data_IF_237766535241
#
_entry.id   IF_237766535241
#
_cell.length_a   1.000
_cell.length_b   1.000
_cell.length_c   1.000
_cell.angle_alpha   90.00
_cell.angle_beta   90.00
_cell.angle_gamma   90.00
#
_symmetry.space_group_name_H-M   'P 1'
#
loop_
_entity.id
_entity.type
_entity.pdbx_description
1 polymer ?
#
# COMPACT_ATOMS: atom_id res chain seq x y z
N UNK A 1 21.49 -116.25 -3.04
CA UNK A 1 19.88 -114.88 -3.15
C UNK A 1 20.30 -113.82 -2.19
N UNK A 2 19.46 -112.54 -2.58
CA UNK A 2 20.17 -111.59 -1.77
C UNK A 2 19.32 -110.83 -0.64
N UNK A 3 20.47 -110.08 0.06
CA UNK A 3 19.63 -109.06 0.56
C UNK A 3 20.81 -108.12 1.23
N UNK A 4 21.30 -106.62 0.87
CA UNK A 4 22.13 -106.46 1.62
C UNK A 4 21.84 -104.75 2.20
N UNK A 5 21.58 -104.22 3.29
CA UNK A 5 20.68 -103.43 3.83
C UNK A 5 21.54 -101.90 3.48
N UNK A 6 20.76 -101.12 3.82
CA UNK A 6 20.63 -99.66 3.64
C UNK A 6 21.71 -98.90 4.58
N UNK A 7 22.54 -98.22 4.25
CA UNK A 7 23.19 -96.98 4.88
C UNK A 7 22.57 -95.54 5.17
N UNK A 8 22.94 -95.20 6.63
CA UNK A 8 22.41 -94.21 6.99
C UNK A 8 22.61 -92.84 6.47
N UNK A 9 22.19 -91.94 6.25
CA UNK A 9 21.52 -90.68 6.21
C UNK A 9 23.13 -89.49 6.52
N UNK A 10 23.59 -88.93 5.92
CA UNK A 10 24.53 -87.93 6.59
C UNK A 10 24.31 -86.68 6.74
N UNK A 11 24.68 -86.22 7.90
CA UNK A 11 24.40 -84.87 8.83
C UNK A 11 25.41 -83.64 7.51
N UNK A 12 24.88 -82.43 7.53
CA UNK A 12 24.91 -81.12 6.98
C UNK A 12 25.60 -80.97 7.57
N UNK A 13 27.36 -80.33 7.43
CA UNK A 13 28.17 -78.85 7.74
C UNK A 13 27.78 -77.92 6.80
N UNK A 14 27.53 -76.99 7.69
CA UNK A 14 27.38 -75.40 6.80
C UNK A 14 28.60 -74.65 6.23
N UNK A 15 28.43 -74.55 4.36
CA UNK A 15 29.09 -73.42 3.92
C UNK A 15 28.59 -72.32 3.99
N UNK A 16 29.37 -71.20 4.66
CA UNK A 16 28.72 -69.63 4.24
C UNK A 16 28.85 -69.21 3.65
N UNK A 17 27.43 -68.52 2.56
CA UNK A 17 27.80 -68.26 1.21
C UNK A 17 27.22 -66.83 1.83
N UNK A 18 28.37 -65.39 1.93
CA UNK A 18 28.69 -64.24 1.33
C UNK A 18 27.17 -63.98 0.79
N UNK A 19 26.07 -64.20 0.59
CA UNK A 19 25.36 -62.87 -0.02
C UNK A 19 25.27 -61.06 -0.06
N UNK A 20 25.60 -60.68 -1.44
CA UNK A 20 25.83 -59.31 -1.29
C UNK A 20 24.47 -59.12 -1.67
N UNK A 21 23.84 -58.57 -0.33
CA UNK A 21 22.23 -57.86 -0.72
C UNK A 21 22.61 -56.52 -1.18
N UNK A 22 21.85 -55.99 -2.18
CA UNK A 22 21.82 -55.27 -2.70
C UNK A 22 20.45 -54.52 -1.53
N UNK A 23 20.58 -53.36 -0.72
CA UNK A 23 19.46 -52.90 0.25
C UNK A 23 19.51 -51.82 -0.45
N UNK A 24 17.60 -52.12 -0.84
CA UNK A 24 16.63 -50.92 -1.86
C UNK A 24 16.56 -49.96 -0.18
N UNK A 25 16.88 -48.66 -0.48
CA UNK A 25 17.07 -47.38 0.11
C UNK A 25 15.49 -47.31 0.20
N UNK A 26 15.17 -47.61 0.55
CA UNK A 26 13.57 -46.83 0.46
C UNK A 26 13.38 -45.61 1.04
N UNK A 27 13.76 -44.43 -0.18
CA UNK A 27 13.54 -43.32 -0.27
C UNK A 27 12.07 -42.85 0.48
N UNK A 28 12.30 -42.55 1.79
CA UNK A 28 11.11 -42.08 2.77
C UNK A 28 10.51 -40.54 1.97
N UNK A 29 9.96 -39.91 2.00
CA UNK A 29 8.92 -38.74 1.20
C UNK A 29 10.60 -37.56 1.63
N UNK A 30 10.60 -36.84 1.40
CA UNK A 30 11.33 -35.48 1.34
C UNK A 30 10.63 -34.96 2.55
N UNK A 31 11.45 -34.56 3.19
CA UNK A 31 10.55 -33.09 4.08
C UNK A 31 10.08 -32.10 3.14
N UNK A 32 8.56 -31.65 2.62
CA UNK A 32 8.39 -30.93 2.20
C UNK A 32 8.78 -29.08 2.70
N UNK A 33 9.50 -28.84 1.96
CA UNK A 33 10.35 -27.57 2.03
C UNK A 33 9.48 -27.08 2.55
N UNK A 34 9.39 -26.33 3.62
CA UNK A 34 8.49 -25.09 4.41
C UNK A 34 8.44 -23.77 3.12
N UNK A 35 7.82 -23.45 2.44
CA UNK A 35 7.83 -22.49 1.49
C UNK A 35 7.97 -21.16 2.27
N UNK A 36 8.94 -20.06 2.32
CA UNK A 36 9.29 -19.22 3.17
C UNK A 36 7.68 -18.31 3.22
N UNK A 37 7.51 -17.86 4.55
CA UNK A 37 6.23 -17.54 4.67
C UNK A 37 6.28 -15.99 3.95
N UNK A 38 5.14 -16.04 3.05
CA UNK A 38 4.76 -14.75 1.74
C UNK A 38 4.50 -13.78 2.46
N UNK A 39 5.00 -12.48 1.98
CA UNK A 39 4.51 -11.16 3.00
C UNK A 39 2.97 -11.09 2.59
N UNK A 40 2.43 -10.64 3.84
CA UNK A 40 1.04 -10.63 3.43
C UNK A 40 0.33 -8.94 2.53
N UNK A 41 -0.56 -9.34 2.02
CA UNK A 41 -1.05 -7.80 2.02
C UNK A 41 -2.19 -7.20 2.77
N UNK A 42 -2.20 -6.17 3.43
CA UNK A 42 -2.58 -5.53 4.46
C UNK A 42 -3.99 -4.57 3.89
N UNK A 43 -5.07 -4.55 4.30
CA UNK A 43 -5.75 -3.90 3.67
C UNK A 43 -6.76 -3.06 5.01
N UNK A 44 -6.77 -2.26 5.11
CA UNK A 44 -7.44 -0.75 6.17
C UNK A 44 -8.52 -0.78 5.83
N UNK A 45 -9.30 -1.04 6.59
CA UNK A 45 -10.90 -0.93 6.93
C UNK A 45 -10.85 0.43 7.78
N UNK A 46 -11.41 1.50 7.22
CA UNK A 46 -11.39 2.61 8.38
C UNK A 46 -13.10 2.55 8.88
N UNK A 47 -14.34 1.80 8.72
CA UNK A 47 -15.42 1.10 9.21
C UNK A 47 -15.43 0.76 10.40
N UNK A 48 -14.74 -0.53 10.03
CA UNK A 48 -14.13 -1.76 11.18
C UNK A 48 -13.54 -1.41 12.23
N UNK A 49 -12.34 -0.11 11.94
CA UNK A 49 -11.18 -0.34 12.70
C UNK A 49 -10.20 -0.90 12.70
N UNK A 50 -9.73 -1.89 11.59
CA UNK A 50 -9.16 -3.07 11.59
C UNK A 50 -8.10 -2.77 10.42
N UNK A 51 -7.54 -4.26 10.18
CA UNK A 51 -6.25 -4.54 8.86
C UNK A 51 -6.45 -5.66 8.85
N UNK A 52 -7.10 -6.00 7.33
CA UNK A 52 -7.49 -7.52 6.84
C UNK A 52 -6.08 -7.79 6.52
N UNK A 53 -5.44 -9.53 7.32
CA UNK A 53 -4.19 -9.66 6.29
C UNK A 53 -4.66 -10.75 5.71
N UNK A 54 -4.30 -10.33 4.52
CA UNK A 54 -4.21 -11.54 3.18
C UNK A 54 -3.12 -11.97 3.09
N UNK A 55 -3.75 -13.62 2.51
CA UNK A 55 -2.29 -14.30 2.23
C UNK A 55 -2.79 -13.97 0.55
N UNK A 56 -1.13 -13.33 -0.44
CA UNK A 56 -1.06 -13.82 -1.53
C UNK A 56 -1.38 -14.61 -2.89
N UNK A 57 -0.99 -16.05 -1.65
CA UNK A 57 -0.88 -17.11 -2.43
C UNK A 57 -1.94 -17.71 -2.89
N UNK A 58 -2.90 -17.56 -1.81
CA UNK A 58 -4.55 -18.20 -1.85
C UNK A 58 -5.57 -16.94 -2.11
N UNK A 59 -5.23 -15.47 -2.18
CA UNK A 59 -6.12 -14.80 -2.03
C UNK A 59 -7.34 -15.21 -0.69
N UNK A 60 -7.11 -14.98 0.32
CA UNK A 60 -7.80 -15.65 1.22
C UNK A 60 -7.52 -14.53 2.52
N UNK A 61 -8.32 -14.07 3.32
CA UNK A 61 -8.62 -13.54 4.98
C UNK A 61 -7.82 -14.15 5.62
N UNK A 62 -6.45 -14.11 6.01
CA UNK A 62 -6.61 -15.24 7.20
C UNK A 62 -6.76 -14.50 8.73
N UNK A 63 -6.95 -13.31 8.89
CA UNK A 63 -7.06 -12.67 9.83
C UNK A 63 -7.25 -11.21 9.91
N UNK A 64 -8.00 -10.35 10.62
CA UNK A 64 -8.10 -9.45 11.04
C UNK A 64 -7.23 -8.67 12.26
N UNK A 65 -6.63 -7.85 12.21
CA UNK A 65 -5.99 -6.67 13.46
C UNK A 65 -6.75 -5.48 14.03
N UNK A 66 -6.89 -5.29 14.80
CA UNK A 66 -7.89 -4.22 15.53
C UNK A 66 -6.77 -3.41 15.63
N UNK A 67 -7.06 -1.88 14.88
CA UNK A 67 -5.89 -0.90 15.40
C UNK A 67 -6.57 0.45 16.38
N UNK A 68 -7.55 1.14 15.77
CA UNK A 68 -8.09 2.17 16.41
C UNK A 68 -9.13 2.41 15.63
N UNK A 69 -9.91 3.74 15.84
CA UNK A 69 -11.25 4.11 15.15
C UNK A 69 -10.96 4.63 13.81
N UNK A 70 -11.46 4.96 12.80
CA UNK A 70 -11.27 5.20 11.58
C UNK A 70 -10.08 5.40 11.15
N UNK A 71 -9.66 4.36 11.21
CA UNK A 71 -8.00 4.23 10.10
C UNK A 71 -7.77 4.19 8.49
N UNK A 72 -7.56 5.48 7.87
CA UNK A 72 -7.59 6.23 6.95
C UNK A 72 -6.58 5.62 5.87
N UNK A 73 -4.94 5.74 6.21
CA UNK A 73 -3.88 5.86 5.65
C UNK A 73 -2.87 4.87 6.13
N UNK A 74 -1.61 4.39 5.43
CA UNK A 74 -1.16 3.21 5.56
C UNK A 74 0.70 4.00 5.14
N UNK A 75 1.55 4.05 6.01
CA UNK A 75 2.82 4.55 5.57
C UNK A 75 4.34 3.70 6.47
N UNK A 76 4.93 3.17 5.34
CA UNK A 76 6.28 2.41 6.18
C UNK A 76 6.88 3.32 6.69
N UNK A 77 7.90 2.77 7.82
CA UNK A 77 9.03 3.53 8.36
C UNK A 77 10.30 3.67 7.27
N UNK A 78 10.98 4.53 7.25
CA UNK A 78 11.96 4.82 7.16
C UNK A 78 12.78 3.35 7.20
N UNK A 79 13.24 2.72 8.15
CA UNK A 79 14.11 1.84 8.54
C UNK A 79 13.37 0.63 7.93
N UNK A 80 12.32 0.38 7.30
CA UNK A 80 11.07 -0.77 6.83
C UNK A 80 10.68 -1.94 7.70
N UNK A 81 10.89 -1.35 8.73
CA UNK A 81 10.31 -2.27 10.28
C UNK A 81 9.06 -2.34 10.55
N UNK A 82 8.28 -0.91 10.45
CA UNK A 82 6.72 -0.88 10.31
C UNK A 82 5.65 -0.35 9.47
N UNK A 83 4.40 -1.01 9.22
CA UNK A 83 3.80 -0.34 8.32
C UNK A 83 3.21 0.78 9.77
N UNK A 84 2.92 1.87 9.62
CA UNK A 84 1.96 2.76 10.44
C UNK A 84 0.88 2.96 9.83
N UNK A 85 -0.40 2.50 10.70
CA UNK A 85 -1.76 2.54 10.57
C UNK A 85 -1.92 3.96 11.55
N UNK A 86 -2.86 5.12 10.51
CA UNK A 86 -3.09 6.49 11.20
C UNK A 86 -4.54 6.19 11.00
N UNK A 87 -4.88 5.99 12.50
CA UNK A 87 -6.12 5.97 13.17
C UNK A 87 -6.87 7.44 13.55
N UNK A 88 -7.24 8.21 12.38
CA UNK A 88 -7.94 9.25 12.86
C UNK A 88 -8.97 9.69 13.66
N UNK A 89 -9.85 8.93 13.80
CA UNK A 89 -10.63 9.13 15.58
C UNK A 89 -10.87 8.83 16.28
N UNK A 90 -9.09 8.23 16.35
CA UNK A 90 -8.49 7.80 17.75
C UNK A 90 -7.39 8.73 18.13
N UNK A 91 -7.01 9.90 17.52
CA UNK A 91 -5.97 10.17 17.64
C UNK A 91 -4.92 9.38 18.12
N UNK A 92 -4.50 8.83 17.45
CA UNK A 92 -3.37 7.23 17.70
C UNK A 92 -2.43 6.34 16.65
N UNK A 93 -1.37 6.30 16.38
CA UNK A 93 -1.05 5.46 14.99
C UNK A 93 -0.45 4.07 15.71
N UNK A 94 -1.12 2.89 15.11
CA UNK A 94 -0.88 1.15 15.17
C UNK A 94 0.66 0.98 14.47
N UNK A 95 1.91 0.26 15.03
CA UNK A 95 2.97 0.29 14.18
C UNK A 95 2.42 -1.34 14.22
N UNK A 96 3.10 -1.99 12.83
CA UNK A 96 2.63 -3.52 12.36
C UNK A 96 3.89 -3.79 11.39
N UNK A 97 4.55 -4.57 12.06
CA UNK A 97 5.55 -5.63 11.26
C UNK A 97 4.54 -6.07 10.05
N UNK A 98 5.52 -5.02 8.63
CA UNK A 98 5.04 -5.62 7.36
C UNK A 98 5.33 -7.24 6.99
N UNK A 99 5.88 -7.77 7.40
CA UNK A 99 6.44 -9.35 7.21
C UNK A 99 5.62 -10.01 7.76
N UNK A 100 5.14 -10.23 9.30
CA UNK A 100 4.22 -11.05 9.86
C UNK A 100 2.83 -10.69 10.34
N UNK A 101 2.65 -9.44 10.15
CA UNK A 101 1.64 -8.47 10.54
C UNK A 101 1.16 -8.53 11.54
N UNK A 102 2.26 -8.90 12.67
CA UNK A 102 2.10 -8.79 14.22
C UNK A 102 1.92 -6.78 14.22
N UNK A 103 1.18 -6.78 15.42
CA UNK A 103 1.35 -5.77 15.87
C UNK A 103 2.26 -5.16 16.86
N UNK A 104 3.46 -4.22 16.44
CA UNK A 104 4.53 -4.20 17.62
C UNK A 104 4.23 -3.18 18.63
N UNK A 105 3.73 -1.97 18.12
CA UNK A 105 3.21 -1.26 19.66
C UNK A 105 1.99 -0.06 18.67
N UNK A 106 1.63 0.98 19.86
CA UNK A 106 0.26 1.40 20.01
C UNK A 106 1.25 3.22 20.56
N UNK A 107 0.82 3.98 19.52
CA UNK A 107 1.11 5.22 20.24
C UNK A 107 -0.17 6.36 20.47
N UNK A 108 -0.20 6.97 21.81
CA UNK A 108 -1.53 7.95 20.99
C UNK A 108 -1.12 9.70 21.49
N UNK A 109 -1.91 10.34 21.13
CA UNK A 109 -1.95 11.71 20.87
C UNK A 109 -1.28 12.41 19.97
N UNK A 110 -1.70 11.72 18.65
CA UNK A 110 -1.37 12.46 17.54
C UNK A 110 -2.52 12.50 17.22
N UNK A 111 -3.14 13.62 17.14
CA UNK A 111 -4.38 13.88 16.55
C UNK A 111 -4.78 14.04 15.40
N UNK A 112 -5.86 13.41 15.48
CA UNK A 112 -6.79 13.07 13.79
C UNK A 112 -5.51 12.65 12.43
N UNK A 113 -4.67 12.18 12.58
CA UNK A 113 -3.69 11.91 11.61
C UNK A 113 -4.65 10.98 10.86
N UNK A 114 -5.31 11.83 9.68
CA UNK A 114 -6.12 10.90 8.54
C UNK A 114 -4.96 10.80 7.19
N UNK A 115 -3.65 11.19 6.95
CA UNK A 115 -2.78 11.06 5.95
C UNK A 115 -1.78 11.28 6.86
N UNK A 116 -0.64 10.62 6.32
CA UNK A 116 0.55 10.72 6.89
C UNK A 116 1.69 10.49 6.14
N UNK A 117 3.21 11.05 6.31
CA UNK A 117 4.17 11.01 5.15
C UNK A 117 5.19 11.29 5.98
N UNK A 118 6.02 10.90 5.07
CA UNK A 118 7.54 11.42 5.64
C UNK A 118 8.44 11.83 4.59
N UNK A 119 9.32 13.21 4.86
CA UNK A 119 9.96 13.64 3.84
C UNK A 119 11.67 12.81 3.42
N UNK A 120 11.73 12.94 2.25
CA UNK A 120 12.43 11.90 1.49
C UNK A 120 13.70 11.91 2.36
N UNK A 121 14.23 12.91 2.63
CA UNK A 121 15.45 13.13 3.68
C UNK A 121 15.11 12.42 5.37
N UNK A 122 14.41 12.37 5.59
CA UNK A 122 13.69 11.41 6.84
C UNK A 122 13.69 12.45 7.61
N UNK A 123 13.77 13.57 7.66
CA UNK A 123 13.69 14.83 9.02
C UNK A 123 12.14 15.53 9.67
N UNK A 124 11.34 14.99 8.47
CA UNK A 124 10.11 15.57 8.70
C UNK A 124 9.09 13.96 8.73
N UNK A 125 8.27 13.98 9.54
CA UNK A 125 6.91 13.01 9.65
C UNK A 125 5.95 14.05 9.82
N UNK A 126 5.24 13.93 8.60
CA UNK A 126 3.81 14.99 8.50
C UNK A 126 2.33 14.40 8.46
N UNK A 127 1.62 14.89 9.22
CA UNK A 127 0.40 14.26 9.28
C UNK A 127 -0.45 15.56 8.83
N UNK A 128 -1.62 14.84 8.44
CA UNK A 128 -2.83 15.82 7.92
C UNK A 128 -3.64 15.62 8.98
N UNK A 129 -4.57 16.80 9.69
CA UNK A 129 -5.00 16.99 10.70
C UNK A 129 -6.95 17.37 9.84
N UNK A 130 -7.24 16.15 9.42
CA UNK A 130 -8.44 16.45 8.67
C UNK A 130 -9.78 17.61 8.99
N UNK A 131 -10.21 16.63 10.18
CA UNK A 131 -11.16 17.51 11.03
C UNK A 131 -10.94 18.24 11.49
N UNK A 132 -9.64 18.99 12.26
CA UNK A 132 -8.97 19.45 13.01
C UNK A 132 -8.04 20.70 11.98
N UNK A 133 -8.49 20.91 10.47
CA UNK A 133 -8.07 21.98 9.61
C UNK A 133 -6.29 22.26 10.26
N UNK A 134 -5.74 21.48 10.26
CA UNK A 134 -3.96 21.77 10.34
C UNK A 134 -3.59 21.08 9.79
N UNK A 135 -2.17 20.86 9.10
CA UNK A 135 -0.98 20.43 9.54
C UNK A 135 0.02 20.18 10.26
N UNK A 136 0.41 18.65 11.06
CA UNK A 136 1.57 18.66 12.19
C UNK A 136 2.70 18.10 11.10
N UNK A 137 3.87 18.91 11.88
CA UNK A 137 5.42 18.59 11.45
C UNK A 137 5.63 17.77 12.50
N UNK A 138 6.42 17.08 12.49
CA UNK A 138 7.11 16.36 13.53
C UNK A 138 8.76 15.87 13.17
N UNK A 139 9.51 15.95 14.09
CA UNK A 139 10.51 15.43 14.21
C UNK A 139 10.74 13.86 14.16
N UNK A 140 11.30 13.37 13.60
CA UNK A 140 11.31 11.50 14.02
C UNK A 140 12.45 11.17 14.23
N UNK A 141 12.55 10.63 15.29
CA UNK A 141 14.16 9.92 16.04
C UNK A 141 14.33 8.34 15.55
N UNK A 142 13.50 7.63 14.47
CA UNK A 142 12.94 6.51 14.94
C UNK A 142 11.97 5.58 15.78
N UNK A 143 11.55 5.91 16.88
CA UNK A 143 10.79 5.19 16.95
C UNK A 143 9.46 6.65 17.36
N UNK A 144 9.51 7.65 18.20
CA UNK A 144 8.72 8.52 17.77
C UNK A 144 8.29 9.75 17.74
N UNK A 145 7.12 10.18 17.01
CA UNK A 145 6.91 11.33 16.72
C UNK A 145 6.96 12.56 17.73
N UNK A 146 7.86 13.21 17.54
CA UNK A 146 8.20 14.86 18.58
C UNK A 146 6.98 15.54 17.91
N UNK A 147 6.43 16.06 18.14
CA UNK A 147 5.58 17.63 17.25
C UNK A 147 6.25 18.71 17.64
N UNK A 148 6.58 19.41 16.33
CA UNK A 148 7.61 20.71 16.08
C UNK A 148 6.42 21.89 16.16
N UNK A 149 5.66 21.17 14.97
CA UNK A 149 4.85 22.79 14.63
C UNK A 149 3.62 22.48 14.31
N UNK A 150 2.56 22.80 14.05
CA UNK A 150 1.30 22.80 13.81
C UNK A 150 0.91 24.05 13.07
N UNK A 151 0.71 23.70 11.63
CA UNK A 151 0.14 24.71 10.96
C UNK A 151 -1.14 24.89 10.66
N UNK A 152 -1.79 26.01 10.61
CA UNK A 152 -3.41 26.04 10.73
C UNK A 152 -3.42 26.29 8.93
N UNK A 153 -4.68 25.72 8.23
CA UNK A 153 -4.96 25.33 7.13
C UNK A 153 -6.44 26.10 6.87
N UNK A 154 -6.95 25.81 5.78
CA UNK A 154 -7.87 25.54 4.98
C UNK A 154 -9.04 24.54 5.58
N UNK A 155 -10.04 24.21 5.31
CA UNK A 155 -10.86 23.41 5.59
C UNK A 155 -10.51 21.66 5.45
N UNK A 156 -10.52 20.93 5.88
CA UNK A 156 -10.45 19.32 5.81
C UNK A 156 -8.86 19.08 4.72
N UNK A 157 -7.92 19.25 5.22
CA UNK A 157 -6.97 18.61 5.07
C UNK A 157 -6.50 17.55 4.86
N UNK A 158 -6.37 17.06 3.39
CA UNK A 158 -6.46 15.34 2.74
C UNK A 158 -5.41 14.94 2.59
N UNK A 159 -4.81 15.34 1.30
CA UNK A 159 -3.53 14.23 1.37
C UNK A 159 -2.35 15.11 0.95
N UNK A 160 -0.86 14.15 1.44
CA UNK A 160 0.26 15.10 1.74
C UNK A 160 1.06 14.61 0.10
N UNK A 161 2.13 15.92 -0.15
CA UNK A 161 2.68 15.10 -1.05
C UNK A 161 4.11 16.22 -1.13
N UNK A 162 5.52 15.66 -0.62
CA UNK A 162 6.69 16.50 -0.45
C UNK A 162 7.30 16.19 -1.52
N UNK A 163 8.01 17.11 -2.45
CA UNK A 163 9.21 16.92 -3.53
C UNK A 163 10.38 16.40 -3.02
N UNK A 164 11.20 15.56 -3.57
CA UNK A 164 12.02 14.91 -3.56
C UNK A 164 13.08 15.44 -2.95
N UNK A 165 13.31 16.85 -2.94
CA UNK A 165 14.49 17.91 -2.26
C UNK A 165 13.96 17.64 -0.78
N UNK A 166 13.29 17.18 0.36
CA UNK A 166 12.44 17.67 1.19
C UNK A 166 12.18 19.36 1.53
N UNK A 167 12.31 20.44 0.43
CA UNK A 167 11.86 21.42 0.53
C UNK A 167 10.41 21.97 0.83
N UNK A 168 9.47 21.64 -0.30
CA UNK A 168 8.38 22.17 0.22
C UNK A 168 7.64 20.83 0.10
N UNK A 169 6.28 21.08 1.14
CA UNK A 169 4.74 19.92 1.28
C UNK A 169 3.72 20.87 0.52
N UNK A 170 3.09 19.90 -0.30
CA UNK A 170 1.98 20.28 -0.93
C UNK A 170 0.82 19.55 -0.58
N UNK A 171 -0.62 20.53 0.09
CA UNK A 171 -1.60 19.29 1.04
C UNK A 171 -2.79 20.25 0.34
N UNK A 172 -3.85 19.23 0.16
CA UNK A 172 -5.11 19.38 -0.67
C UNK A 172 -6.28 19.91 1.02
N UNK A 173 -6.94 21.06 0.12
CA UNK A 173 -7.80 21.28 1.01
C UNK A 173 -9.32 20.99 0.68
N UNK A 174 -9.78 19.76 1.03
CA UNK A 174 -11.36 19.84 0.29
C UNK A 174 -12.79 19.98 0.13
N UNK A 175 -12.99 20.75 1.55
CA UNK A 175 -13.86 21.67 1.64
C UNK A 175 -13.67 23.11 1.61
N UNK A 176 -12.51 23.14 1.53
CA UNK A 176 -12.07 24.91 0.96
C UNK A 176 -11.80 25.23 -0.53
N UNK A 177 -11.49 23.80 -1.47
CA UNK A 177 -11.59 23.91 -2.82
C UNK A 177 -9.96 24.37 -3.22
N UNK A 178 -9.10 23.78 -2.31
CA UNK A 178 -7.56 24.84 -2.27
C UNK A 178 -6.43 23.63 -2.53
N UNK A 179 -5.44 24.31 -2.95
CA UNK A 179 -3.79 23.45 -2.74
C UNK A 179 -2.99 24.05 -1.53
N UNK A 180 -2.74 24.38 -0.71
CA UNK A 180 -1.62 24.79 0.37
C UNK A 180 -0.40 24.24 0.12
N UNK A 181 0.95 25.49 0.16
CA UNK A 181 2.11 25.00 0.05
C UNK A 181 2.80 25.48 1.47
N UNK A 182 3.79 24.97 1.87
CA UNK A 182 4.34 24.77 3.40
C UNK A 182 5.80 24.59 2.82
N UNK A 183 7.00 25.44 3.42
CA UNK A 183 7.90 25.32 3.35
C UNK A 183 8.56 24.50 4.49
N UNK A 184 9.60 23.75 4.18
CA UNK A 184 10.15 22.36 5.58
C UNK A 184 11.03 23.10 6.36
N UNK A 185 11.59 24.15 5.84
CA UNK A 185 12.87 24.70 6.36
C UNK A 185 12.10 25.63 7.28
N UNK A 186 11.44 26.85 7.48
CA UNK A 186 11.01 27.94 8.18
C UNK A 186 9.75 27.12 8.43
N UNK A 187 9.03 26.39 8.50
CA UNK A 187 7.80 25.09 8.69
C UNK A 187 6.36 26.35 8.73
N UNK A 188 6.69 27.55 7.62
CA UNK A 188 5.35 28.06 7.14
C UNK A 188 4.78 27.78 6.15
N UNK A 189 3.21 27.95 6.09
CA UNK A 189 2.17 28.12 5.10
C UNK A 189 2.99 29.18 3.99
N UNK A 190 3.70 28.87 2.84
CA UNK A 190 4.40 29.36 2.14
C UNK A 190 2.87 30.36 1.13
N UNK A 191 2.00 29.63 0.35
CA UNK A 191 1.09 30.27 -0.61
C UNK A 191 -0.29 28.82 -0.19
N UNK A 192 -1.45 29.56 -0.84
CA UNK A 192 -2.22 28.71 -1.25
C UNK A 192 -3.33 29.27 -2.57
N UNK A 193 -3.39 28.09 -3.06
CA UNK A 193 -3.76 28.16 -4.92
C UNK A 193 -5.27 27.41 -5.05
N UNK A 194 -5.99 28.47 -5.99
CA UNK A 194 -7.16 27.40 -5.66
C UNK A 194 -6.95 26.45 -6.81
N UNK A 195 -7.99 25.15 -6.37
CA UNK A 195 -8.15 23.82 -7.15
C UNK A 195 -9.63 23.43 -7.50
N UNK A 196 -10.10 22.67 -8.30
CA UNK A 196 -11.23 22.34 -8.58
C UNK A 196 -12.24 21.27 -7.72
N UNK A 197 -13.20 21.55 -7.52
CA UNK A 197 -14.05 21.06 -6.49
C UNK A 197 -13.48 19.76 -5.77
N UNK A 198 -13.29 19.55 -4.44
CA UNK A 198 -13.12 18.55 -3.58
C UNK A 198 -12.14 18.00 -3.89
N UNK A 199 -10.23 18.51 -3.93
CA UNK A 199 -9.19 17.66 -4.36
C UNK A 199 -8.99 17.25 -3.22
N UNK A 200 -8.65 15.59 -3.26
CA UNK A 200 -8.74 14.70 -2.85
C UNK A 200 -6.85 14.62 -2.84
N UNK A 201 -6.28 13.17 -3.49
CA UNK A 201 -4.39 13.20 -3.50
C UNK A 201 -4.03 14.07 -4.04
N UNK A 202 -2.51 14.28 -3.72
CA UNK A 202 -2.04 15.19 -4.85
C UNK A 202 -0.68 13.80 -5.17
N UNK A 203 -0.27 14.15 -6.32
CA UNK A 203 0.47 13.61 -6.84
C UNK A 203 1.85 14.49 -7.60
N UNK A 204 3.11 14.40 -7.24
CA UNK A 204 4.10 15.21 -7.67
C UNK A 204 4.86 14.03 -8.87
N UNK A 205 4.69 14.99 -9.85
CA UNK A 205 5.30 14.19 -11.17
C UNK A 205 6.80 13.51 -11.23
N UNK A 206 7.26 12.69 -12.31
CA UNK A 206 8.54 12.07 -11.50
C UNK A 206 9.65 13.16 -12.26
N UNK A 207 9.44 14.14 -12.87
CA UNK A 207 10.11 14.69 -13.46
C UNK A 207 10.37 16.50 -12.67
N UNK A 208 9.64 16.14 -11.55
CA UNK A 208 9.46 16.96 -10.60
C UNK A 208 8.41 18.44 -10.87
N UNK A 209 8.27 18.45 -11.95
CA UNK A 209 7.91 19.84 -13.01
C UNK A 209 6.44 19.74 -12.98
N UNK A 210 5.44 19.13 -12.28
CA UNK A 210 4.29 19.04 -12.20
C UNK A 210 3.71 18.63 -11.22
N UNK A 211 2.56 18.92 -10.27
CA UNK A 211 1.80 18.22 -9.25
C UNK A 211 0.37 18.05 -10.10
N UNK A 212 -0.27 16.98 -9.85
CA UNK A 212 -1.60 16.20 -10.01
C UNK A 212 -2.36 16.40 -8.98
N UNK A 213 -3.39 16.85 -9.47
CA UNK A 213 -4.15 16.80 -8.17
C UNK A 213 -5.49 16.28 -8.73
N UNK A 214 -5.89 14.93 -7.61
CA UNK A 214 -7.23 14.38 -8.00
C UNK A 214 -8.74 15.16 -7.48
N UNK A 215 -9.47 15.33 -8.56
CA UNK A 215 -10.83 15.94 -7.85
C UNK A 215 -11.91 15.24 -8.02
N UNK A 216 -12.35 14.51 -6.47
CA UNK A 216 -13.19 13.76 -5.89
C UNK A 216 -14.57 14.91 -6.61
N UNK A 217 -14.63 15.81 -6.43
CA UNK A 217 -16.38 16.31 -6.31
C UNK A 217 -16.59 16.90 -7.90
N UNK A 218 -15.42 16.82 -8.77
CA UNK A 218 -15.44 16.56 -10.46
C UNK A 218 -15.41 15.42 -11.01
N UNK A 219 -14.97 15.45 -12.22
CA UNK A 219 -14.20 14.58 -13.68
C UNK A 219 -13.15 15.17 -13.69
N UNK A 220 -11.97 14.01 -12.81
CA UNK A 220 -10.79 14.58 -14.05
C UNK A 220 -9.41 14.56 -12.59
N UNK A 221 -8.16 14.82 -13.55
CA UNK A 221 -7.17 15.56 -12.15
C UNK A 221 -6.79 16.89 -12.39
N UNK A 222 -6.85 17.54 -11.75
CA UNK A 222 -5.81 19.07 -12.18
C UNK A 222 -4.68 19.09 -12.42
N UNK A 223 -4.00 20.11 -13.14
CA UNK A 223 -2.51 19.89 -13.38
C UNK A 223 -2.24 21.02 -13.09
N UNK A 224 -0.95 21.45 -12.29
CA UNK A 224 -0.49 22.54 -11.76
C UNK A 224 1.23 22.34 -12.21
N UNK A 225 1.46 23.36 -12.48
CA UNK A 225 3.56 23.64 -13.02
C UNK A 225 3.88 23.92 -11.91
N UNK A 226 5.15 23.68 -11.61
CA UNK A 226 6.20 23.88 -11.02
C UNK A 226 6.71 24.70 -11.13
N UNK A 227 7.39 25.71 -10.57
CA UNK A 227 8.60 26.26 -10.76
C UNK A 227 9.17 26.68 -9.63
N UNK A 228 10.94 26.73 -9.51
CA UNK A 228 11.71 27.12 -8.52
C UNK A 228 11.04 28.79 -7.77
N UNK A 229 10.59 28.48 -6.75
CA UNK A 229 10.65 30.02 -6.16
C UNK A 229 9.24 30.81 -6.27
N UNK A 230 8.13 30.03 -7.14
CA UNK A 230 7.33 30.41 -7.72
C UNK A 230 6.06 29.42 -7.03
N UNK A 231 4.65 30.05 -7.60
CA UNK A 231 3.90 29.49 -6.63
C UNK A 231 3.41 28.31 -7.60
N UNK A 232 2.56 27.16 -7.46
CA UNK A 232 1.80 26.06 -8.13
C UNK A 232 1.32 27.25 -9.40
N UNK A 233 1.20 26.43 -10.52
CA UNK A 233 0.09 27.34 -11.37
C UNK A 233 -0.82 26.34 -12.23
N UNK A 234 -1.70 26.61 -11.92
CA UNK A 234 -2.75 25.69 -13.01
C UNK A 234 -2.65 25.27 -14.08
N UNK A 235 -2.60 24.73 -14.53
CA UNK A 235 -1.84 24.76 -16.39
C UNK A 235 -3.06 23.83 -16.95
N UNK A 236 -3.65 23.10 -16.05
CA UNK A 236 -5.37 22.31 -17.16
C UNK A 236 -5.40 20.79 -16.47
N UNK A 237 -6.69 20.04 -17.19
CA UNK A 237 -7.25 19.28 -16.32
C UNK A 237 -6.67 17.84 -17.19
N UNK A 238 -6.32 16.98 -17.15
CA UNK A 238 -6.93 15.88 -17.91
C UNK A 238 -8.30 14.84 -17.32
N UNK A 239 -8.34 14.25 -18.70
CA UNK A 239 -10.22 13.75 -18.35
C UNK A 239 -9.63 12.19 -17.55
N UNK A 240 -10.50 11.96 -17.06
CA UNK A 240 -9.98 10.71 -16.21
C UNK A 240 -12.31 10.46 -15.81
N UNK A 241 -12.34 9.26 -14.91
CA UNK A 241 -13.17 8.73 -14.84
C UNK A 241 -13.71 10.06 -13.58
N UNK A 242 -15.42 10.09 -13.45
CA UNK A 242 -16.10 10.68 -12.42
C UNK A 242 -15.45 10.04 -10.53
N UNK A 243 -14.85 11.74 -10.30
CA UNK A 243 -14.19 11.18 -8.46
C UNK A 243 -13.30 10.91 -8.63
N UNK A 244 -12.43 11.53 -9.06
CA UNK A 244 -10.80 10.62 -9.28
C UNK A 244 -10.08 11.17 -7.85
N UNK A 245 -10.08 10.15 -7.04
CA UNK A 245 -9.73 10.14 -5.88
C UNK A 245 -7.95 9.86 -4.97
N UNK A 246 -7.65 8.82 -5.19
CA UNK A 246 -5.99 8.13 -4.96
C UNK A 246 -4.98 7.89 -5.97
N UNK A 247 -4.05 8.39 -6.04
CA UNK A 247 -2.67 8.45 -6.92
C UNK A 247 -2.29 6.89 -6.73
N UNK A 248 -1.78 6.22 -7.27
CA UNK A 248 -0.32 5.52 -7.25
C UNK A 248 0.46 4.80 -8.42
N UNK A 249 1.51 5.34 -8.15
CA UNK A 249 2.65 5.39 -9.45
C UNK A 249 2.80 3.62 -9.36
N UNK A 250 2.77 3.28 -10.71
CA UNK A 250 2.85 2.00 -11.37
C UNK A 250 4.57 1.59 -11.38
N UNK A 251 5.44 1.90 -10.97
CA UNK A 251 6.77 1.56 -11.06
C UNK A 251 7.64 1.89 -11.90
N UNK A 252 7.06 2.29 -13.06
CA UNK A 252 8.47 2.58 -14.44
C UNK A 252 8.44 4.04 -14.19
N UNK A 253 8.56 4.91 -13.61
CA UNK A 253 8.73 6.02 -13.69
C UNK A 253 8.58 7.30 -14.35
N UNK A 254 7.20 6.68 -14.83
CA UNK A 254 6.26 7.31 -15.75
C UNK A 254 4.93 7.23 -15.76
N UNK A 255 4.12 7.00 -15.44
CA UNK A 255 3.04 5.96 -15.05
C UNK A 255 2.57 6.06 -14.38
N UNK A 256 1.13 6.90 -13.69
CA UNK A 256 0.35 6.97 -12.50
C UNK A 256 -0.71 6.65 -12.68
N UNK A 257 -1.54 5.66 -11.58
CA UNK A 257 -2.64 5.06 -11.66
C UNK A 257 -3.71 6.21 -10.90
N UNK A 258 -5.12 6.36 -11.20
CA UNK A 258 -6.17 7.10 -10.07
C UNK A 258 -6.79 6.47 -9.85
N UNK A 259 -7.91 6.08 -9.28
CA UNK A 259 -8.55 5.71 -8.81
C UNK A 259 -9.83 6.60 -9.46
N UNK A 260 -11.09 5.96 -9.84
CA UNK A 260 -12.30 7.10 -9.88
C UNK A 260 -13.27 6.36 -9.17
N UNK A 261 -13.95 6.89 -8.01
CA UNK A 261 -14.76 6.40 -7.21
C UNK A 261 -16.11 6.23 -7.40
N UNK A 262 -16.42 6.76 -8.66
CA UNK A 262 -18.02 7.05 -8.68
C UNK A 262 -17.91 7.04 -10.27
N UNK A 263 -17.11 6.53 -10.76
CA UNK A 263 -17.03 6.04 -12.17
C UNK A 263 -16.75 4.60 -12.24
N UNK A 264 -16.24 4.08 -10.77
CA UNK A 264 -15.91 2.18 -10.89
C UNK A 264 -14.83 2.12 -12.15
N UNK A 265 -14.06 2.99 -12.00
CA UNK A 265 -12.90 2.65 -12.59
C UNK A 265 -11.20 2.98 -12.11
N UNK A 266 -10.27 2.69 -12.77
CA UNK A 266 -9.21 3.31 -12.42
C UNK A 266 -8.34 3.57 -13.81
N UNK A 267 -7.69 5.11 -14.03
CA UNK A 267 -7.25 5.66 -15.27
C UNK A 267 -5.77 5.49 -14.47
N UNK A 268 -5.31 4.94 -15.84
CA UNK A 268 -3.66 5.20 -15.95
C UNK A 268 -3.20 6.72 -16.67
N UNK A 269 -2.41 7.21 -16.21
CA UNK A 269 -1.87 8.61 -16.68
C UNK A 269 -0.61 8.81 -17.15
N UNK A 270 -0.06 8.95 -18.66
CA UNK A 270 1.36 9.24 -18.86
C UNK A 270 1.91 10.87 -18.43
N UNK A 271 2.55 10.66 -17.79
CA UNK A 271 3.16 11.88 -17.07
C UNK A 271 4.03 12.56 -17.97
N UNK A 272 4.02 12.18 -18.47
CA UNK A 272 5.25 13.40 -19.27
C UNK A 272 4.29 13.72 -20.72
N UNK A 273 3.32 13.00 -21.11
CA UNK A 273 2.25 13.28 -22.15
C UNK A 273 1.20 13.75 -21.29
N UNK A 274 0.42 13.84 -19.94
CA UNK A 274 0.08 14.51 -19.29
C UNK A 274 -1.46 14.54 -19.46
N UNK A 275 -1.46 13.16 -20.40
CA UNK A 275 -2.82 12.70 -20.70
C UNK A 275 -3.13 10.56 -19.93
N UNK A 276 -4.65 10.70 -19.76
CA UNK A 276 -4.61 9.27 -19.60
C UNK A 276 -4.51 8.49 -20.68
N UNK A 277 -3.95 7.29 -20.56
CA UNK A 277 -3.77 5.87 -21.90
C UNK A 277 -4.19 4.53 -21.89
N UNK A 278 -4.70 4.88 -20.58
CA UNK A 278 -5.42 3.50 -20.16
C UNK A 278 -6.19 3.40 -19.32
N UNK A 279 -7.30 2.29 -19.12
CA UNK A 279 -8.23 2.47 -18.14
C UNK A 279 -8.72 0.71 -17.45
N UNK A 280 -9.08 0.52 -16.34
CA UNK A 280 -9.39 -0.31 -15.68
C UNK A 280 -10.53 -0.48 -15.27
N UNK A 281 -11.23 -1.33 -15.19
CA UNK A 281 -12.26 -1.79 -13.99
C UNK A 281 -12.05 -1.83 -12.87
N UNK A 282 -12.62 -1.12 -11.82
CA UNK A 282 -12.69 -1.04 -10.82
C UNK A 282 -13.76 -1.43 -9.39
N UNK A 283 -14.66 -2.32 -9.53
CA UNK A 283 -16.27 -2.38 -9.11
C UNK A 283 -16.63 -1.76 -7.89
N UNK A 284 -17.13 -0.91 -7.94
CA UNK A 284 -17.97 -0.51 -6.08
C UNK A 284 -17.03 0.42 -5.33
N UNK A 285 -16.73 1.82 -5.79
CA UNK A 285 -16.04 2.20 -5.46
C UNK A 285 -14.36 2.17 -4.94
N UNK A 286 -13.77 2.36 -6.02
CA UNK A 286 -12.36 2.16 -5.57
C UNK A 286 -11.53 3.37 -5.09
N UNK A 287 -11.02 2.92 -4.07
CA UNK A 287 -10.26 3.82 -3.64
C UNK A 287 -8.97 3.98 -3.58
N UNK A 288 -7.55 3.55 -2.21
CA UNK A 288 -6.46 3.88 -2.46
C UNK A 288 -6.21 2.30 -2.57
N UNK A 289 -4.72 2.31 -3.59
CA UNK A 289 -5.06 0.92 -4.08
C UNK A 289 -2.71 1.10 -3.59
N UNK A 290 -2.50 -0.12 -4.21
CA UNK A 290 -0.94 -0.96 -4.18
C UNK A 290 -1.28 -1.43 -5.79
N UNK A 291 0.00 -1.28 -6.00
CA UNK A 291 0.66 -2.60 -6.69
C UNK A 291 1.62 -3.22 -6.93
N UNK A 292 2.21 -4.53 -7.28
CA UNK A 292 2.57 -5.59 -7.13
C UNK A 292 4.30 -5.10 -8.00
N UNK A 293 5.14 -5.35 -7.24
CA UNK A 293 6.88 -4.85 -7.17
C UNK A 293 6.81 -5.09 -8.91
N UNK A 294 6.37 -6.03 -10.00
CA UNK A 294 6.28 -6.21 -11.36
C UNK A 294 5.31 -5.46 -12.00
N UNK A 295 5.18 -4.86 -11.66
CA UNK A 295 3.59 -3.61 -12.55
C UNK A 295 2.53 -4.80 -12.79
N UNK A 296 2.20 -6.03 -12.75
CA UNK A 296 1.28 -6.44 -13.11
C UNK A 296 -0.18 -6.70 -12.43
N UNK A 297 0.00 -6.48 -11.33
CA UNK A 297 -1.31 -6.58 -10.64
C UNK A 297 -1.61 -5.36 -9.92
N UNK A 298 -2.73 -4.74 -9.60
CA UNK A 298 -3.35 -3.34 -8.85
C UNK A 298 -4.31 -4.37 -7.87
N UNK A 299 -4.05 -3.55 -6.87
CA UNK A 299 -4.85 -4.43 -5.58
C UNK A 299 -5.66 -2.98 -4.85
N UNK A 300 -6.51 -3.25 -5.23
CA UNK A 300 -7.28 -1.91 -4.80
C UNK A 300 -8.68 -1.98 -3.78
N UNK A 301 -8.81 -0.98 -2.76
CA UNK A 301 -10.42 -1.17 -1.95
C UNK A 301 -11.44 -0.86 -2.67
N UNK A 302 -12.42 -1.87 -2.64
CA UNK A 302 -13.58 -1.61 -3.19
C UNK A 302 -14.34 -1.26 -1.97
N UNK A 303 -14.56 -0.01 -2.02
CA UNK A 303 -15.03 0.82 -0.39
C UNK A 303 -16.18 -0.23 0.17
N UNK A 304 -17.42 0.61 -0.56
CA UNK A 304 -18.71 -0.21 -0.98
C UNK A 304 -19.10 -1.55 -0.85
N UNK A 305 -18.22 -1.98 -1.39
CA UNK A 305 -18.51 -3.35 -1.65
C UNK A 305 -18.52 -4.27 -0.09
N UNK A 306 -16.69 -3.79 0.73
CA UNK A 306 -16.21 -4.19 1.53
C UNK A 306 -15.38 -5.89 0.94
N UNK A 307 -14.78 -5.42 -0.24
CA UNK A 307 -13.68 -6.72 -0.69
C UNK A 307 -12.42 -5.75 -1.22
N UNK A 308 -11.52 -6.74 -1.29
CA UNK A 308 -9.98 -6.14 -2.33
C UNK A 308 -10.43 -6.81 -3.24
N UNK A 309 -10.25 -5.95 -4.20
CA UNK A 309 -10.29 -6.50 -5.94
C UNK A 309 -8.63 -6.22 -6.36
N UNK A 310 -8.57 -7.41 -7.10
CA UNK A 310 -7.42 -7.64 -7.80
C UNK A 310 -7.39 -7.61 -9.24
N UNK A 311 -6.52 -6.62 -10.17
CA UNK A 311 -6.71 -5.97 -11.43
C UNK A 311 -5.39 -6.63 -12.36
N UNK A 312 -5.39 -7.69 -13.06
CA UNK A 312 -4.58 -7.82 -14.12
C UNK A 312 -4.00 -6.53 -14.92
N UNK A 313 -3.33 -5.85 -14.93
CA UNK A 313 -2.67 -4.93 -15.83
C UNK A 313 -3.03 -5.28 -17.25
N UNK A 314 -2.07 -6.58 -17.88
CA UNK A 314 -2.17 -6.57 -19.01
C UNK A 314 -3.37 -6.68 -19.81
N UNK A 315 -4.31 -7.68 -19.01
CA UNK A 315 -5.49 -7.83 -19.53
C UNK A 315 -6.65 -7.11 -19.32
N UNK A 316 -6.35 -5.90 -18.59
CA UNK A 316 -7.35 -5.04 -17.73
C UNK A 316 -8.45 -5.39 -17.49
N UNK A 317 -8.29 -6.72 -16.42
CA UNK A 317 -9.66 -7.05 -16.38
C UNK A 317 -9.64 -7.48 -14.74
N UNK A 318 -10.42 -7.71 -14.15
CA UNK A 318 -11.02 -8.47 -12.60
C UNK A 318 -10.05 -9.29 -12.72
N UNK A 319 -9.17 -9.91 -11.98
CA UNK A 319 -9.36 -11.43 -11.71
C UNK A 319 -9.94 -12.08 -10.68
N UNK A 320 -9.86 -11.85 -9.71
CA UNK A 320 -10.74 -12.05 -8.54
C UNK A 320 -10.85 -10.45 -7.25
N UNK A 321 -11.98 -11.10 -6.20
CA UNK A 321 -12.28 -10.18 -5.06
C UNK A 321 -12.21 -11.12 -3.85
N UNK A 322 -11.28 -10.46 -3.09
CA UNK A 322 -11.63 -11.07 -1.45
C UNK A 322 -12.35 -10.14 -1.00
N UNK A 323 -13.22 -11.06 0.18
CA UNK A 323 -13.88 -9.88 1.01
C UNK A 323 -12.93 -9.93 2.50
N UNK A 324 -13.24 -8.53 3.02
CA UNK A 324 -12.50 -8.03 4.09
C UNK A 324 -13.41 -7.35 5.32
N UNK A 325 -13.04 -5.88 6.07
CA UNK A 325 -13.82 -5.44 6.60
C UNK A 325 -14.23 -4.32 5.62
N UNK A 326 -15.08 -3.34 6.36
CA UNK A 326 -16.12 -2.53 6.08
C UNK A 326 -14.99 -1.43 5.78
N UNK A 327 -15.75 -0.62 4.46
CA UNK A 327 -15.04 0.71 3.76
C UNK A 327 -13.61 0.46 3.95
N UNK A 328 -13.02 -0.73 2.98
CA UNK A 328 -11.44 -0.72 2.79
C UNK A 328 -10.98 0.76 2.25
N UNK A 329 -10.11 1.40 2.92
CA UNK A 329 -9.54 2.47 2.49
C UNK A 329 -7.90 2.35 1.80
N UNK A 330 -7.46 1.84 2.56
CA UNK A 330 -5.75 1.47 2.43
C UNK A 330 -5.41 0.06 1.80
N UNK A 331 -4.77 0.14 0.77
CA UNK A 331 -4.05 -0.98 0.54
C UNK A 331 -2.65 -1.11 0.63
N UNK A 332 -1.81 -1.90 1.27
CA UNK A 332 -0.41 -2.25 1.14
C UNK A 332 0.03 -3.85 1.19
N UNK A 333 1.62 -3.54 0.49
CA UNK A 333 2.30 -4.66 0.56
C UNK A 333 3.50 -4.39 0.55
N UNK A 334 4.52 -5.30 1.58
CA UNK A 334 5.80 -4.76 0.94
C UNK A 334 6.10 -5.35 -0.42
N UNK A 335 5.47 -6.47 -1.33
CA UNK A 335 6.02 -6.39 -2.77
C UNK A 335 5.55 -5.87 -3.78
N UNK A 336 5.52 -4.36 -3.27
CA UNK A 336 5.17 -3.30 -4.40
C UNK A 336 5.99 -2.82 -5.26
N UNK A 337 5.16 -2.24 -5.96
CA UNK A 337 6.38 -1.37 -7.28
C UNK A 337 7.04 -0.33 -7.16
N UNK A 338 7.85 0.83 -7.19
CA UNK A 338 8.11 1.84 -6.69
C UNK A 338 6.95 2.82 -6.42
N UNK A 339 7.37 4.13 -5.03
CA UNK A 339 6.61 4.34 -5.49
C UNK A 339 6.92 6.12 -5.55
N UNK A 340 7.89 6.47 -6.17
CA UNK A 340 8.55 7.82 -6.89
C UNK A 340 9.21 7.46 -8.07
#
# INVERSE_FOLDING_TARGET
MPAPAFPAAPAWSRRSFLASGLALAAAGPAPAQATAPRTPVLVLNSQSGSVSVIDPGRWVEERRIATGREPHHLYMTPDERSVIVANAGSDSLTFIDPRTAQVQRQISGILDPYHLRFSPDMRWFVTAANRLNHIDLYHWDGENPALVQRIPTGRTPSHLWIDAASTTLWASMQDSDELVAIDLATQRLSYRVPTGRTPADVFGTPDGRHLLVGLTGASGVQVFELAAGQQARAVGEIATGKGAHAFRALGDARHVLVSNRVANTISQIDCSALRAVAQFPAPSGPDCMDVSRDGSLIMVGSRWAGRLTLIDVARRAVLTQVKVGKSPHGVWTLDHAARS
#
